data_IF_389104307061
#
_entry.id   IF_389104307061
#
_cell.length_a   1.000
_cell.length_b   1.000
_cell.length_c   1.000
_cell.angle_alpha   90.00
_cell.angle_beta   90.00
_cell.angle_gamma   90.00
#
_symmetry.space_group_name_H-M   'P 1'
#
loop_
_entity.id
_entity.type
_entity.pdbx_description
1 polymer ?
#
# COMPACT_ATOMS: atom_id res chain seq x y z
N UNK A 1 -12.33 -22.24 2.37
CA UNK A 1 -11.30 -21.48 1.35
C UNK A 1 -10.15 -21.17 2.09
N UNK A 2 -8.80 -21.24 1.30
CA UNK A 2 -7.65 -20.98 1.63
C UNK A 2 -6.85 -19.55 0.27
N UNK A 3 -5.82 -18.78 0.98
CA UNK A 3 -5.09 -18.13 0.51
C UNK A 3 -3.19 -18.47 1.29
N UNK A 4 -2.45 -18.67 -0.53
CA UNK A 4 -1.25 -18.55 0.32
C UNK A 4 -0.67 -17.52 -0.34
N UNK A 5 -0.10 -17.03 0.36
CA UNK A 5 1.09 -16.06 0.35
C UNK A 5 2.64 -16.12 0.63
N UNK A 6 3.17 -16.15 -0.49
CA UNK A 6 4.47 -16.61 -1.37
C UNK A 6 5.47 -14.87 -1.57
N UNK A 7 6.71 -15.07 -1.34
CA UNK A 7 7.75 -14.14 -2.94
C UNK A 7 8.18 -14.58 -3.54
N UNK A 8 8.79 -13.86 -4.58
CA UNK A 8 8.56 -13.87 -5.25
C UNK A 8 9.88 -15.40 -5.77
N UNK A 9 10.48 -15.66 -4.93
CA UNK A 9 11.32 -17.10 -4.32
C UNK A 9 10.63 -18.21 -4.36
N UNK A 10 9.20 -18.16 -4.51
CA UNK A 10 8.49 -19.14 -3.34
C UNK A 10 8.55 -19.23 -2.27
N UNK A 11 8.98 -18.60 -1.37
CA UNK A 11 8.80 -18.88 0.12
C UNK A 11 7.45 -18.04 0.97
N UNK A 12 7.58 -19.02 1.76
CA UNK A 12 5.73 -18.54 2.36
C UNK A 12 6.24 -17.54 3.49
N UNK A 13 5.09 -16.22 3.14
CA UNK A 13 4.99 -14.94 4.39
C UNK A 13 4.16 -14.96 5.33
N UNK A 14 5.01 -15.04 6.43
CA UNK A 14 4.23 -15.57 8.02
C UNK A 14 3.62 -13.88 7.90
N UNK A 15 2.41 -14.23 8.94
CA UNK A 15 2.23 -13.02 9.19
C UNK A 15 1.81 -11.60 7.75
N UNK A 16 1.28 -11.83 7.12
CA UNK A 16 0.80 -11.43 5.91
C UNK A 16 -0.57 -11.00 6.20
N UNK A 17 -1.18 -10.29 6.27
CA UNK A 17 -2.30 -9.73 6.62
C UNK A 17 -3.26 -9.70 4.93
N UNK A 18 -4.32 -10.53 4.97
CA UNK A 18 -4.77 -11.20 3.68
C UNK A 18 -6.22 -10.41 3.61
N UNK A 19 -6.67 -9.56 3.15
CA UNK A 19 -7.94 -8.44 3.04
C UNK A 19 -8.92 -8.59 1.72
N UNK A 20 -9.97 -9.14 2.17
CA UNK A 20 -10.81 -8.44 0.47
C UNK A 20 -11.76 -7.37 0.88
N UNK A 21 -12.15 -6.75 -0.33
CA UNK A 21 -12.08 -5.87 -0.82
C UNK A 21 -13.91 -6.08 -1.79
N UNK A 22 -15.24 -5.64 -0.47
CA UNK A 22 -16.49 -6.59 -1.16
C UNK A 22 -17.37 -6.75 -0.45
N UNK A 23 -16.62 -7.75 0.78
CA UNK A 23 -16.93 -8.23 1.73
C UNK A 23 -15.81 -7.58 2.81
N UNK A 24 -16.07 -7.51 3.75
CA UNK A 24 -15.18 -6.37 5.00
C UNK A 24 -14.68 -7.38 5.75
N UNK A 25 -13.67 -8.16 5.35
CA UNK A 25 -12.81 -9.48 5.72
C UNK A 25 -11.27 -9.48 6.20
N UNK A 26 -11.02 -9.91 6.96
CA UNK A 26 -9.39 -9.91 6.95
C UNK A 26 -8.81 -11.17 7.75
N UNK A 27 -7.53 -11.99 7.52
CA UNK A 27 -7.32 -12.79 8.18
C UNK A 27 -5.83 -12.60 7.97
N UNK A 28 -4.90 -13.07 8.68
CA UNK A 28 -3.46 -13.17 8.79
C UNK A 28 -2.62 -14.75 8.43
N UNK A 29 -1.68 -14.77 7.35
CA UNK A 29 -0.98 -15.78 7.12
C UNK A 29 -0.33 -16.69 8.35
N UNK A 30 -0.07 -18.02 8.71
CA UNK A 30 0.71 -18.57 9.51
C UNK A 30 2.25 -18.81 9.13
N UNK A 31 3.10 -19.51 9.83
CA UNK A 31 4.34 -19.81 9.10
C UNK A 31 4.55 -20.18 8.08
N UNK A 32 3.25 -21.13 7.55
CA UNK A 32 3.25 -21.85 6.54
C UNK A 32 2.96 -20.67 5.14
N UNK A 33 3.01 -19.13 5.40
CA UNK A 33 2.35 -18.20 3.99
C UNK A 33 0.73 -18.14 4.09
N UNK A 34 0.39 -19.36 4.89
CA UNK A 34 -1.48 -19.88 4.30
C UNK A 34 -2.48 -19.16 5.51
N UNK A 35 -3.26 -18.37 4.68
CA UNK A 35 -4.86 -17.89 5.44
C UNK A 35 -5.69 -18.61 5.37
N UNK A 36 -6.60 -19.09 6.20
CA UNK A 36 -7.57 -19.23 5.84
C UNK A 36 -9.16 -17.96 5.91
N UNK A 37 -9.75 -18.55 5.18
CA UNK A 37 -10.79 -17.60 4.59
C UNK A 37 -12.11 -18.10 5.19
N UNK A 38 -12.75 -17.40 6.40
CA UNK A 38 -14.00 -18.33 6.75
C UNK A 38 -15.01 -17.26 6.31
N UNK A 39 -15.11 -17.33 4.70
CA UNK A 39 -16.07 -16.03 4.06
C UNK A 39 -17.33 -17.24 3.30
N UNK A 40 -18.65 -16.74 3.73
CA UNK A 40 -19.71 -17.63 3.12
C UNK A 40 -19.28 -17.25 1.54
N UNK A 41 -19.96 -18.43 1.22
CA UNK A 41 -19.41 -19.00 -0.09
C UNK A 41 -20.40 -18.38 -0.99
N UNK A 42 -21.69 -17.80 -0.63
CA UNK A 42 -22.66 -16.22 -1.54
C UNK A 42 -22.19 -15.21 -1.62
N UNK A 43 -21.30 -15.00 -0.79
CA UNK A 43 -20.40 -13.89 -0.42
C UNK A 43 -19.43 -13.10 -1.61
N UNK A 44 -19.06 -14.42 -1.84
CA UNK A 44 -17.45 -14.81 -3.02
C UNK A 44 -18.00 -14.09 -3.99
N UNK A 45 -19.03 -14.16 -4.69
CA UNK A 45 -19.43 -12.95 -6.23
C UNK A 45 -19.15 -11.58 -5.57
N UNK A 46 -19.63 -11.23 -4.30
CA UNK A 46 -18.99 -10.03 -3.93
C UNK A 46 -17.64 -9.76 -4.11
N UNK A 47 -16.82 -10.06 -3.94
CA UNK A 47 -15.37 -9.65 -3.98
C UNK A 47 -14.71 -9.06 -5.14
N UNK A 48 -14.47 -7.85 -5.00
CA UNK A 48 -13.74 -7.06 -6.06
C UNK A 48 -12.21 -7.09 -5.73
N UNK A 49 -11.53 -7.31 -5.04
CA UNK A 49 -10.31 -7.05 -4.38
C UNK A 49 -9.73 -7.98 -3.30
N UNK A 50 -8.79 -8.93 -3.97
CA UNK A 50 -7.72 -9.31 -2.84
C UNK A 50 -6.64 -8.50 -2.68
N UNK A 51 -6.88 -7.89 -1.50
CA UNK A 51 -5.05 -7.00 -0.74
C UNK A 51 -4.04 -8.29 0.01
N UNK A 52 -3.17 -8.28 -0.11
CA UNK A 52 -2.18 -8.98 0.90
C UNK A 52 -0.80 -7.96 1.30
N UNK A 53 -0.97 -7.45 2.41
CA UNK A 53 -0.11 -7.05 3.24
C UNK A 53 1.16 -7.45 3.83
N UNK A 54 2.14 -8.05 3.36
CA UNK A 54 3.80 -9.14 3.69
C UNK A 54 3.76 -7.93 5.21
N UNK A 55 4.34 -8.20 6.49
CA UNK A 55 4.43 -6.95 7.04
C UNK A 55 6.00 -6.47 7.46
N UNK A 56 7.12 -7.02 6.55
CA UNK A 56 7.99 -6.96 6.11
C UNK A 56 8.40 -7.69 4.43
N UNK A 57 9.96 -7.12 4.15
CA UNK A 57 10.21 -7.07 3.62
C UNK A 57 10.17 -7.47 1.68
N UNK A 58 8.85 -7.32 1.14
CA UNK A 58 7.69 -7.78 0.35
C UNK A 58 7.09 -6.31 0.13
N UNK A 59 6.76 -6.29 -1.15
CA UNK A 59 5.63 -5.39 -1.57
C UNK A 59 4.04 -5.71 -1.46
N UNK A 60 2.79 -4.91 -1.24
CA UNK A 60 2.37 -5.28 -0.77
C UNK A 60 1.14 -5.38 -2.61
N UNK A 61 0.83 -6.86 -2.31
CA UNK A 61 0.17 -7.00 -3.82
C UNK A 61 -1.49 -7.23 -3.63
N UNK A 62 -1.77 -6.79 -4.80
CA UNK A 62 -3.43 -6.39 -4.59
C UNK A 62 -3.71 -7.34 -6.09
N UNK A 63 -4.65 -8.37 -5.94
CA UNK A 63 -5.11 -8.82 -7.04
C UNK A 63 -6.89 -8.66 -7.33
N UNK A 64 -6.96 -7.83 -8.78
CA UNK A 64 -8.65 -7.22 -8.99
C UNK A 64 -9.58 -8.45 -9.57
N UNK A 65 -10.51 -8.26 -9.14
CA UNK A 65 -11.09 -9.33 -9.62
C UNK A 65 -10.81 -10.96 -9.36
N UNK A 66 -10.20 -11.61 -8.28
CA UNK A 66 -9.74 -13.00 -7.71
C UNK A 66 -10.65 -13.74 -8.07
N UNK A 67 -10.01 -14.83 -8.96
CA UNK A 67 -10.70 -16.04 -8.86
C UNK A 67 -10.49 -16.95 -7.96
N UNK A 68 -11.20 -16.78 -7.11
CA UNK A 68 -11.59 -17.55 -5.39
C UNK A 68 -12.40 -18.90 -5.88
N UNK A 69 -11.41 -19.63 -5.51
CA UNK A 69 -11.93 -21.19 -5.52
C UNK A 69 -11.72 -21.88 -3.61
N UNK A 70 -13.37 -22.35 -3.53
CA UNK A 70 -13.44 -22.86 -1.91
C UNK A 70 -12.38 -24.49 -1.56
N UNK A 71 -12.18 -25.23 -3.44
CA UNK A 71 -11.55 -26.57 -2.91
C UNK A 71 -10.23 -26.26 -2.86
N UNK A 72 -9.67 -25.20 -3.53
CA UNK A 72 -8.13 -25.35 -3.65
C UNK A 72 -7.73 -23.84 -3.66
N UNK A 73 -6.44 -23.69 -2.99
CA UNK A 73 -5.83 -22.69 -2.20
C UNK A 73 -5.61 -21.48 -3.28
N UNK A 74 -5.84 -20.33 -3.26
CA UNK A 74 -5.68 -19.10 -4.04
C UNK A 74 -4.27 -18.79 -4.27
N UNK A 75 -3.28 -18.92 -4.77
CA UNK A 75 -2.02 -18.51 -4.55
C UNK A 75 -1.50 -16.89 -4.91
N UNK A 76 -0.80 -16.04 -3.77
CA UNK A 76 -0.67 -14.87 -4.16
C UNK A 76 1.13 -14.26 -4.09
N UNK A 77 1.04 -14.24 -5.07
CA UNK A 77 2.84 -13.25 -4.78
C UNK A 77 3.22 -11.96 -4.70
N UNK A 78 3.89 -12.09 -3.34
CA UNK A 78 4.46 -10.80 -2.91
C UNK A 78 5.73 -11.01 -3.75
N UNK A 79 6.37 -9.45 -4.37
CA UNK A 79 7.39 -8.99 -4.92
C UNK A 79 8.67 -8.78 -3.51
N UNK A 80 9.56 -9.09 -3.37
CA UNK A 80 10.46 -8.39 -2.58
C UNK A 80 10.93 -7.08 -2.63
N UNK A 81 11.45 -6.69 -2.03
CA UNK A 81 11.78 -5.28 -2.06
C UNK A 81 12.76 -5.55 -2.65
N UNK A 82 13.94 -5.90 -2.52
CA UNK A 82 15.26 -6.46 -2.99
C UNK A 82 15.56 -6.37 -4.24
N UNK A 83 13.98 -7.22 -4.60
CA UNK A 83 14.58 -7.71 -6.25
C UNK A 83 14.36 -6.35 -7.20
N UNK A 84 13.92 -5.16 -6.33
CA UNK A 84 13.44 -4.23 -7.52
C UNK A 84 14.54 -3.09 -6.73
N UNK A 85 15.36 -3.42 -5.79
CA UNK A 85 16.43 -2.42 -4.77
C UNK A 85 17.13 -2.85 -4.33
N UNK A 86 18.04 -3.90 -5.15
CA UNK A 86 19.42 -4.82 -4.19
C UNK A 86 19.79 -4.20 -3.26
N UNK A 87 20.01 -2.45 -3.09
CA UNK A 87 20.47 -2.33 -1.68
C UNK A 87 19.57 -2.09 -0.41
N UNK A 88 18.30 -2.33 -0.25
CA UNK A 88 17.30 -2.37 0.99
C UNK A 88 17.52 -2.98 1.55
N UNK A 89 17.55 -2.96 2.76
CA UNK A 89 17.38 -1.33 3.47
C UNK A 89 18.86 -0.95 3.60
N UNK A 90 19.83 -1.54 3.83
CA UNK A 90 21.05 -0.09 3.91
C UNK A 90 21.17 0.83 3.16
N UNK A 91 20.75 0.62 1.78
CA UNK A 91 20.33 1.60 0.62
C UNK A 91 18.94 2.12 0.82
N UNK A 92 18.84 3.61 0.73
CA UNK A 92 17.08 4.54 1.32
C UNK A 92 17.03 4.33 -0.24
N UNK A 93 15.34 3.90 -0.37
CA UNK A 93 15.01 3.56 -2.18
C UNK A 93 14.88 5.24 -2.26
N UNK A 94 15.57 5.52 -3.95
CA UNK A 94 15.71 6.31 -4.28
C UNK A 94 13.91 6.29 -5.45
N UNK A 95 13.36 6.50 -5.03
CA UNK A 95 12.07 6.59 -5.30
C UNK A 95 11.94 8.22 -6.35
N UNK A 96 10.67 7.76 -7.83
CA UNK A 96 10.57 9.01 -7.94
C UNK A 96 9.82 10.18 -6.79
N UNK A 97 9.26 9.56 -5.72
CA UNK A 97 8.48 10.22 -4.68
C UNK A 97 10.07 11.36 -4.35
N UNK A 98 10.84 10.29 -4.17
CA UNK A 98 12.08 10.74 -3.09
C UNK A 98 12.90 12.30 -3.61
N UNK A 99 12.64 11.81 -4.98
CA UNK A 99 13.42 12.93 -5.93
C UNK A 99 12.28 14.09 -6.06
N UNK A 100 11.19 13.77 -6.00
CA UNK A 100 10.50 15.04 -6.14
C UNK A 100 9.85 16.09 -4.80
N UNK A 101 10.07 15.50 -4.02
CA UNK A 101 10.29 15.64 -2.40
C UNK A 101 11.38 15.86 -2.36
N UNK A 102 13.09 15.90 -3.36
CA UNK A 102 14.24 16.46 -3.14
C UNK A 102 14.73 15.80 -1.48
N UNK A 103 14.57 14.52 -0.68
CA UNK A 103 14.76 14.32 -0.30
C UNK A 103 16.49 13.67 -0.63
N UNK A 104 16.96 13.39 -1.90
CA UNK A 104 18.18 13.02 -2.43
C UNK A 104 18.72 14.46 -2.10
N UNK A 105 18.62 15.81 -2.09
CA UNK A 105 19.10 16.70 -1.40
C UNK A 105 19.62 16.82 -0.10
N UNK A 106 18.54 16.16 1.19
CA UNK A 106 19.07 16.03 2.26
C UNK A 106 20.57 15.45 2.73
N UNK A 107 20.49 15.89 3.73
CA UNK A 107 22.22 15.25 4.23
C UNK A 107 21.67 13.66 4.92
N UNK A 108 22.59 12.91 5.25
CA UNK A 108 22.14 11.26 5.55
C UNK A 108 21.83 11.86 6.98
N UNK A 109 22.31 12.47 7.57
CA UNK A 109 21.73 12.64 8.91
C UNK A 109 20.64 13.33 9.19
N UNK A 110 19.82 13.91 7.91
CA UNK A 110 18.91 14.17 8.61
C UNK A 110 17.35 13.10 8.89
N UNK A 111 16.99 13.53 10.05
CA UNK A 111 15.79 12.51 10.42
C UNK A 111 14.60 13.01 10.85
N UNK A 112 14.24 14.10 9.70
CA UNK A 112 12.79 14.66 9.64
C UNK A 112 12.80 15.66 10.52
N UNK A 113 13.70 16.60 11.26
CA UNK A 113 13.26 17.35 12.18
C UNK A 113 12.75 18.59 11.81
N UNK A 114 11.44 19.06 11.67
CA UNK A 114 10.70 20.45 11.22
C UNK A 114 9.96 19.70 10.08
N UNK A 115 10.13 18.74 9.82
CA UNK A 115 9.55 18.04 8.51
C UNK A 115 7.91 17.68 8.84
N UNK A 116 6.54 18.11 8.36
CA UNK A 116 5.19 17.98 8.99
C UNK A 116 4.89 16.82 7.80
N UNK A 117 4.80 16.04 8.76
CA UNK A 117 3.87 14.86 7.74
C UNK A 117 2.27 14.47 7.82
N UNK A 118 1.79 14.06 6.98
CA UNK A 118 -0.06 13.91 7.25
C UNK A 118 0.24 12.57 6.60
N UNK A 119 -0.19 11.32 7.15
CA UNK A 119 -0.67 10.03 7.24
C UNK A 119 -2.46 10.23 6.85
N UNK A 120 -2.75 9.76 5.67
CA UNK A 120 -4.19 9.70 5.15
C UNK A 120 -4.53 7.84 4.92
N UNK A 121 -4.59 7.10 5.48
CA UNK A 121 -4.21 6.05 5.49
C UNK A 121 -5.92 5.81 6.82
N UNK A 122 -6.18 4.53 6.73
CA UNK A 122 -7.59 3.54 7.72
C UNK A 122 -6.18 3.15 9.01
N UNK A 123 -4.90 3.40 9.29
CA UNK A 123 -3.77 3.83 10.29
C UNK A 123 -2.40 3.87 9.90
N UNK A 124 -1.70 4.28 11.60
CA UNK A 124 -0.12 4.90 11.39
C UNK A 124 0.13 3.50 12.03
N UNK A 125 0.98 3.13 11.54
CA UNK A 125 2.20 2.69 12.62
C UNK A 125 3.88 2.85 12.15
N UNK A 126 4.63 3.38 12.79
CA UNK A 126 6.09 3.26 12.85
C UNK A 126 6.80 4.26 11.80
N UNK A 127 6.50 5.73 12.68
CA UNK A 127 7.22 6.70 12.28
C UNK A 127 7.60 7.38 13.15
N UNK A 128 9.18 8.17 12.94
CA UNK A 128 10.12 8.71 13.18
C UNK A 128 9.55 9.87 14.39
N UNK A 129 10.00 9.85 16.16
CA UNK A 129 9.67 10.63 16.87
C UNK A 129 9.72 11.81 16.70
N UNK A 130 11.12 12.27 15.76
CA UNK A 130 11.32 13.59 15.39
C UNK A 130 10.57 14.50 14.60
N UNK A 131 9.49 13.51 13.74
CA UNK A 131 8.77 14.30 12.86
C UNK A 131 7.17 14.34 13.43
N UNK A 132 6.81 15.78 13.14
CA UNK A 132 5.52 16.13 13.47
C UNK A 132 4.74 15.28 12.30
N UNK A 133 3.52 14.65 12.98
CA UNK A 133 2.25 13.74 12.57
C UNK A 133 1.26 14.21 12.71
N UNK A 134 0.42 14.46 11.26
CA UNK A 134 -0.82 14.71 10.86
C UNK A 134 -1.93 13.27 10.91
N UNK A 135 -2.75 12.63 11.58
CA UNK A 135 -3.30 11.61 11.27
C UNK A 135 -4.29 11.75 10.09
N UNK A 136 -5.19 11.69 9.28
CA UNK A 136 -6.43 11.89 8.41
C UNK A 136 -6.97 10.39 8.27
N UNK A 137 -7.87 10.00 9.31
CA UNK A 137 -8.69 8.85 8.67
C UNK A 137 -9.75 8.69 7.60
N UNK A 138 -9.28 8.30 6.89
CA UNK A 138 -10.43 8.50 5.39
C UNK A 138 -11.03 7.11 5.29
N UNK A 139 -10.48 5.84 6.09
CA UNK A 139 -11.21 4.63 5.29
C UNK A 139 -11.62 4.19 7.07
N UNK A 140 -11.96 2.98 6.69
CA UNK A 140 -12.75 2.18 5.60
C UNK A 140 -13.94 2.95 4.73
N UNK A 141 -14.94 3.60 5.55
CA UNK A 141 -15.88 4.12 5.33
C UNK A 141 -15.86 5.44 4.21
N UNK A 142 -15.24 6.14 4.35
CA UNK A 142 -14.89 7.74 3.45
C UNK A 142 -14.29 7.49 2.11
N UNK A 143 -15.40 8.43 1.03
CA UNK A 143 -15.40 8.76 -0.09
C UNK A 143 -13.69 9.13 -0.66
N UNK A 144 -13.93 9.32 -1.79
CA UNK A 144 -13.09 10.44 -2.73
C UNK A 144 -13.52 12.11 -1.92
N UNK A 145 -14.74 12.27 -1.59
CA UNK A 145 -14.58 13.54 -1.26
C UNK A 145 -14.04 14.00 0.48
N UNK A 146 -13.78 12.92 1.23
CA UNK A 146 -13.41 12.75 2.47
C UNK A 146 -11.59 12.84 1.90
N UNK A 147 -11.13 12.46 1.26
CA UNK A 147 -9.58 12.59 0.62
C UNK A 147 -9.31 13.97 0.47
N UNK A 148 -10.15 14.67 -0.41
CA UNK A 148 -10.33 15.80 -1.18
C UNK A 148 -10.18 16.49 0.25
N UNK A 149 -11.19 16.67 0.68
CA UNK A 149 -11.26 17.49 2.54
C UNK A 149 -9.62 16.95 3.37
N UNK A 150 -9.52 15.67 3.22
CA UNK A 150 -8.31 15.37 4.09
C UNK A 150 -6.93 16.44 3.51
N UNK A 151 -7.00 16.47 2.03
CA UNK A 151 -6.12 17.05 1.18
C UNK A 151 -6.35 19.05 1.69
N UNK A 152 -7.32 18.66 1.55
CA UNK A 152 -7.20 20.43 1.77
C UNK A 152 -6.87 20.81 3.31
N UNK A 153 -7.08 19.85 4.29
CA UNK A 153 -6.75 19.88 5.63
C UNK A 153 -4.89 20.06 5.44
N UNK A 154 -4.66 19.29 4.79
CA UNK A 154 -3.19 19.00 4.92
C UNK A 154 -2.50 20.26 4.17
N UNK A 155 -3.42 21.03 3.24
CA UNK A 155 -3.08 21.97 2.61
C UNK A 155 -2.85 23.92 3.90
N UNK A 156 -3.70 23.64 4.08
CA UNK A 156 -4.48 24.53 5.45
C UNK A 156 -3.61 24.48 6.31
N UNK A 157 -3.48 23.13 6.89
CA UNK A 157 -2.09 23.03 7.99
C UNK A 157 -0.81 23.00 7.53
N UNK A 158 -0.77 23.05 6.79
CA UNK A 158 1.19 23.71 6.12
C UNK A 158 2.09 22.58 6.30
N UNK A 159 1.04 21.13 6.14
CA UNK A 159 1.63 19.57 5.84
C UNK A 159 2.97 19.55 4.38
N UNK A 160 4.49 19.23 4.74
CA UNK A 160 5.03 18.94 3.80
C UNK A 160 4.95 17.88 2.96
N UNK A 161 4.20 16.99 3.48
CA UNK A 161 4.29 15.65 2.82
C UNK A 161 3.33 15.38 2.95
N UNK A 162 2.17 14.52 2.49
CA UNK A 162 1.37 13.63 2.61
C UNK A 162 1.08 12.70 2.25
N UNK A 163 1.05 11.28 2.68
CA UNK A 163 1.33 9.67 2.94
C UNK A 163 -0.06 9.51 2.59
N UNK A 164 -0.25 8.92 1.59
CA UNK A 164 -1.75 8.81 1.02
C UNK A 164 -1.56 7.47 0.84
N UNK A 165 -2.22 6.59 1.47
CA UNK A 165 -2.41 4.79 1.68
C UNK A 165 -3.47 4.44 1.36
N UNK A 166 -4.42 5.13 0.28
CA UNK A 166 -5.71 4.81 -0.25
C UNK A 166 -5.97 4.58 -1.47
N UNK A 167 -6.00 3.69 -1.93
CA UNK A 167 -6.58 3.27 -3.51
C UNK A 167 -8.07 2.87 -4.15
N UNK A 168 -8.53 3.40 -5.21
CA UNK A 168 -9.58 2.96 -5.65
C UNK A 168 -9.64 2.35 -6.73
N UNK A 169 -10.65 0.82 -6.35
CA UNK A 169 -10.70 0.18 -7.44
C UNK A 169 -11.29 0.62 -8.51
N UNK A 170 -11.03 1.18 -9.59
CA UNK A 170 -12.32 2.11 -10.59
C UNK A 170 -10.94 3.43 -11.26
N UNK A 171 -11.02 2.98 -12.28
CA UNK A 171 -10.37 4.42 -13.50
C UNK A 171 -11.50 5.60 -13.15
N UNK A 172 -10.52 6.63 -12.35
CA UNK A 172 -11.40 8.16 -12.33
C UNK A 172 -10.85 8.89 -13.74
N UNK A 173 -11.64 9.36 -14.20
CA UNK A 173 -10.92 10.73 -15.80
C UNK A 173 -10.51 11.59 -15.49
N UNK A 174 -10.28 11.96 -13.64
CA UNK A 174 -10.04 13.07 -12.60
C UNK A 174 -8.72 12.56 -12.39
N UNK A 175 -7.50 12.25 -13.06
CA UNK A 175 -6.09 12.70 -12.80
C UNK A 175 -5.68 14.21 -13.04
N UNK A 176 -5.74 14.95 -11.85
CA UNK A 176 -5.68 16.18 -11.60
C UNK A 176 -3.94 16.60 -12.19
N UNK A 177 -4.06 18.01 -12.52
CA UNK A 177 -2.94 18.47 -13.02
C UNK A 177 -1.83 18.45 -12.34
N UNK A 178 -0.83 18.16 -12.43
CA UNK A 178 0.63 18.40 -11.13
C UNK A 178 0.10 18.93 -10.16
N UNK A 179 0.40 19.09 -8.70
CA UNK A 179 -0.17 19.95 -8.28
C UNK A 179 1.08 21.25 -8.12
N UNK A 180 0.92 22.23 -8.00
CA UNK A 180 2.19 23.54 -7.78
C UNK A 180 2.78 23.19 -6.85
N UNK A 181 2.23 22.96 -5.79
CA UNK A 181 3.15 22.79 -4.70
C UNK A 181 3.97 21.42 -4.53
N UNK A 182 5.05 20.91 -3.99
CA UNK A 182 5.80 20.01 -3.32
C UNK A 182 5.10 18.16 -2.96
N UNK A 183 3.57 18.44 -3.17
CA UNK A 183 3.11 16.63 -2.91
C UNK A 183 3.60 15.68 -3.48
N UNK A 184 4.48 14.76 -3.11
CA UNK A 184 4.39 13.60 -3.19
C UNK A 184 3.44 12.77 -3.04
N UNK A 185 2.36 12.60 -4.22
CA UNK A 185 1.29 11.74 -4.03
C UNK A 185 1.98 10.40 -4.14
N UNK A 186 2.54 9.69 -2.82
CA UNK A 186 3.15 8.37 -2.79
C UNK A 186 2.09 7.63 -3.31
N UNK A 187 2.02 7.64 -4.70
CA UNK A 187 1.16 5.97 -4.79
C UNK A 187 1.86 5.10 -3.95
N UNK A 188 1.49 4.25 -3.71
CA UNK A 188 1.71 2.95 -2.71
C UNK A 188 2.77 2.81 -3.97
N UNK A 189 4.21 2.20 -3.99
CA UNK A 189 4.80 1.75 -4.84
C UNK A 189 4.34 0.68 -4.95
N UNK A 190 3.29 0.37 -6.13
CA UNK A 190 3.19 -0.74 -6.99
C UNK A 190 4.65 -0.84 -7.50
N UNK A 191 4.56 -2.50 -7.95
CA UNK A 191 5.93 -2.63 -8.87
C UNK A 191 5.42 -2.16 -10.23
N UNK A 192 6.50 -1.48 -10.79
CA UNK A 192 5.60 -0.98 -12.28
C UNK A 192 5.06 -2.40 -13.35
N UNK A 193 3.93 -1.69 -13.79
CA UNK A 193 2.86 -2.60 -14.62
C UNK A 193 3.46 -3.34 -15.17
N UNK A 194 3.60 -4.20 -15.36
CA UNK A 194 4.24 -6.08 -15.80
C UNK A 194 3.38 -6.07 -16.76
N UNK A 195 3.88 -5.33 -17.75
CA UNK A 195 3.17 -5.73 -19.20
C UNK A 195 3.12 -7.31 -19.65
N UNK A 196 2.11 -8.01 -20.19
CA UNK A 196 2.31 -9.17 -20.49
C UNK A 196 2.90 -9.87 -21.18
N UNK A 197 4.21 -10.06 -20.93
CA UNK A 197 5.09 -10.45 -22.22
C UNK A 197 4.34 -11.51 -23.44
N UNK A 198 4.33 -11.26 -24.55
CA UNK A 198 4.08 -11.56 -25.72
C UNK A 198 5.36 -12.80 -25.95
N UNK A 199 4.87 -14.26 -25.11
CA UNK A 199 4.94 -15.33 -26.48
C UNK A 199 4.06 -16.09 -25.54
#
# INVERSE_FOLDING_TARGET
MAVEVRDDGGRPTEGAEVSLYGVAFTAYTGAEGRAELAVPPDALASVRALVVRPPRGCWPAMVNQPLLNVDAPSTVTCLRITETHPGFPDQQLDSWGTRAMGFDRLPPTHRGHGVRIAVIASGVVGLTPEAEVYGCRVAPEGTTLDLVEALDYCIEQRIDVALIAYGFPGHSPWSPPRPRKRAATGWCAWPPPVTPAER
#
